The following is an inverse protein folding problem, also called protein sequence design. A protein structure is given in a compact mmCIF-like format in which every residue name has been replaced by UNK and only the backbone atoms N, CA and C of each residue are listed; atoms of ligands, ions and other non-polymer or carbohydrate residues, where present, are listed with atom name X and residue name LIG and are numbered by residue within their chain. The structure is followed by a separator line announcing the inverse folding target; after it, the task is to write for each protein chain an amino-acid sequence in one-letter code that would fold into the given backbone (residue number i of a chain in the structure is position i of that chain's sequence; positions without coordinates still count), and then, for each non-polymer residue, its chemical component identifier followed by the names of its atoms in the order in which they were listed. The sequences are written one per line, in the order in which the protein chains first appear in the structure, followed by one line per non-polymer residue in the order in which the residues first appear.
data_IF_685937157952
#
_entry.id   IF_685937157952
#
_cell.length_a   1.000
_cell.length_b   1.000
_cell.length_c   1.000
_cell.angle_alpha   90.00
_cell.angle_beta   90.00
_cell.angle_gamma   90.00
#
_symmetry.space_group_name_H-M   'P 1'
#
loop_
_entity.id
_entity.type
_entity.pdbx_description
1 polymer ?
#
# COMPACT_ATOMS: atom_id res chain seq x y z
N UNK A 1 9.72 -20.45 5.05
CA UNK A 1 9.98 -18.94 5.61
C UNK A 1 11.01 -18.99 5.88
N UNK A 2 11.94 -18.65 5.16
CA UNK A 2 13.16 -18.11 5.26
C UNK A 2 13.40 -16.61 6.13
N UNK A 3 13.69 -16.73 7.73
CA UNK A 3 13.82 -15.53 8.45
C UNK A 3 15.22 -15.02 8.62
N UNK A 4 15.72 -15.80 7.46
CA UNK A 4 17.70 -15.17 7.84
C UNK A 4 17.90 -13.64 6.50
N UNK A 5 16.80 -13.35 5.86
CA UNK A 5 17.31 -12.08 5.15
C UNK A 5 16.59 -10.85 5.03
N UNK A 6 17.38 -10.08 6.36
CA UNK A 6 17.09 -8.67 6.38
C UNK A 6 17.87 -8.61 4.88
N UNK A 7 17.32 -7.88 3.65
CA UNK A 7 17.74 -7.64 2.59
C UNK A 7 17.34 -6.23 2.66
N UNK A 8 18.30 -5.10 3.43
CA UNK A 8 18.16 -3.70 3.00
C UNK A 8 18.95 -3.34 2.39
N UNK A 9 18.54 -4.13 0.83
CA UNK A 9 19.43 -3.21 -0.56
C UNK A 9 18.40 -2.41 -0.81
N UNK A 10 18.96 -0.99 -0.60
CA UNK A 10 17.98 -0.11 -0.95
C UNK A 10 18.21 -0.14 -2.57
N UNK A 11 18.69 -1.07 -3.10
CA UNK A 11 18.87 -1.18 -4.57
C UNK A 11 17.68 -2.19 -5.21
N UNK A 12 16.66 -2.64 -4.21
CA UNK A 12 15.78 -3.10 -4.77
C UNK A 12 14.16 -2.55 -4.50
N UNK A 13 13.97 -1.93 -5.78
CA UNK A 13 12.17 -1.84 -5.58
C UNK A 13 11.46 -2.58 -4.71
N UNK A 14 11.02 -2.55 -3.59
CA UNK A 14 9.99 -3.00 -3.07
C UNK A 14 8.57 -2.93 -2.91
N UNK A 15 7.68 -4.05 -3.97
CA UNK A 15 6.48 -3.75 -4.03
C UNK A 15 5.43 -4.59 -4.16
N UNK A 16 4.21 -3.94 -2.90
CA UNK A 16 2.86 -4.50 -2.04
C UNK A 16 1.77 -4.38 -2.69
N UNK A 17 0.72 -5.88 -2.55
CA UNK A 17 -0.71 -5.34 -2.14
C UNK A 17 -1.40 -6.26 -1.50
N UNK A 18 -2.28 -5.40 -1.29
CA UNK A 18 -3.51 -5.90 -0.17
C UNK A 18 -4.40 -6.36 -0.78
N UNK A 19 -4.67 -7.60 -0.62
CA UNK A 19 -6.15 -8.29 -1.46
C UNK A 19 -7.46 -9.38 -1.03
N UNK A 20 -8.17 -9.34 -1.29
CA UNK A 20 -8.83 -10.49 -0.97
C UNK A 20 -8.55 -11.46 -2.00
N UNK A 21 -9.71 -13.01 -1.91
CA UNK A 21 -9.29 -13.18 -3.01
C UNK A 21 -9.87 -13.62 -4.12
N UNK A 22 -10.54 -12.74 -4.30
CA UNK A 22 -11.38 -12.09 -5.45
C UNK A 22 -10.50 -11.11 -6.28
N UNK A 23 -9.51 -10.53 -6.18
CA UNK A 23 -8.10 -9.64 -6.66
C UNK A 23 -7.18 -10.14 -6.91
N UNK A 24 -6.86 -11.40 -6.47
CA UNK A 24 -5.66 -12.11 -7.03
C UNK A 24 -5.03 -11.95 -8.35
N UNK A 25 -6.19 -12.33 -9.11
CA UNK A 25 -5.91 -12.01 -10.35
C UNK A 25 -5.57 -10.87 -11.23
N UNK A 26 -6.07 -9.93 -10.32
CA UNK A 26 -5.32 -8.14 -10.81
C UNK A 26 -4.36 -8.28 -10.82
N UNK A 27 -4.40 -8.83 -9.06
CA UNK A 27 -2.61 -8.43 -8.91
C UNK A 27 -1.53 -9.31 -9.17
N UNK A 28 -2.08 -10.37 -10.26
CA UNK A 28 -1.34 -10.86 -11.08
C UNK A 28 -1.05 -10.13 -12.68
N UNK A 29 -1.96 -9.59 -13.46
CA UNK A 29 -1.55 -8.41 -14.04
C UNK A 29 -0.86 -7.46 -13.79
N UNK A 30 -1.22 -6.67 -12.67
CA UNK A 30 -0.31 -6.06 -11.94
C UNK A 30 0.94 -5.86 -11.96
N UNK A 31 1.87 -7.17 -11.04
CA UNK A 31 3.10 -7.72 -11.22
C UNK A 31 3.99 -7.50 -12.89
N UNK A 32 2.56 -8.74 -13.75
CA UNK A 32 3.16 -8.89 -15.36
C UNK A 32 3.54 -7.28 -15.95
N UNK A 33 2.75 -6.26 -15.62
CA UNK A 33 2.59 -5.21 -16.04
C UNK A 33 3.96 -4.05 -15.09
N UNK A 34 4.23 -4.75 -13.87
CA UNK A 34 5.63 -4.12 -13.74
C UNK A 34 6.61 -4.73 -14.23
N UNK A 35 6.93 -5.90 -14.26
CA UNK A 35 7.95 -6.50 -14.38
C UNK A 35 8.40 -6.75 -15.94
N UNK A 36 7.45 -6.30 -17.17
CA UNK A 36 7.50 -5.71 -18.52
C UNK A 36 7.81 -4.33 -18.66
N UNK A 37 7.81 -3.71 -17.71
CA UNK A 37 8.47 -2.19 -17.97
C UNK A 37 9.22 -1.47 -17.38
N UNK A 38 10.10 -2.35 -16.69
CA UNK A 38 11.43 -2.15 -16.01
C UNK A 38 12.56 -3.25 -15.30
N UNK A 39 13.56 -3.11 -16.01
CA UNK A 39 14.66 -3.67 -15.61
C UNK A 39 15.14 -3.54 -14.28
N UNK A 40 14.78 -2.91 -13.31
CA UNK A 40 15.58 -2.68 -11.66
C UNK A 40 15.31 -4.20 -11.07
N UNK A 41 15.96 -4.16 -9.90
CA UNK A 41 15.78 -5.54 -9.03
C UNK A 41 14.40 -5.29 -8.23
N UNK A 42 13.40 -6.06 -8.22
CA UNK A 42 12.37 -5.84 -7.98
C UNK A 42 12.06 -7.51 -6.65
N UNK A 43 11.11 -6.83 -6.23
CA UNK A 43 10.57 -7.93 -4.80
C UNK A 43 9.12 -7.31 -4.44
N UNK A 44 8.25 -8.44 -4.76
CA UNK A 44 6.55 -8.72 -4.43
C UNK A 44 6.21 -8.83 -2.90
N UNK A 45 5.42 -8.31 -2.53
CA UNK A 45 4.45 -8.88 -0.79
C UNK A 45 3.07 -8.67 -1.32
N UNK A 46 2.23 -9.94 -1.56
CA UNK A 46 1.56 -10.29 -1.51
C UNK A 46 0.86 -10.25 -0.13
N UNK A 47 0.01 -9.30 0.17
CA UNK A 47 -0.78 -9.87 1.71
C UNK A 47 -2.39 -9.87 1.39
N UNK A 48 -2.58 -11.06 1.86
CA UNK A 48 -4.11 -11.56 1.62
C UNK A 48 -4.93 -12.59 2.66
N UNK A 49 -6.53 -12.82 2.26
CA UNK A 49 -6.78 -13.51 3.55
C UNK A 49 -6.63 -15.03 3.10
N UNK A 50 -6.64 -15.33 2.00
CA UNK A 50 -7.23 -16.57 1.47
C UNK A 50 -6.26 -16.66 0.16
N UNK A 51 -5.93 -17.82 -0.64
CA UNK A 51 -5.31 -18.33 -1.93
C UNK A 51 -6.03 -19.54 -2.51
N UNK A 52 -5.76 -19.51 -3.62
CA UNK A 52 -5.99 -20.44 -4.25
C UNK A 52 -4.66 -21.70 -4.75
N UNK A 53 -5.09 -22.57 -4.68
CA UNK A 53 -2.97 -23.84 -5.35
C UNK A 53 -2.98 -23.38 -6.92
N UNK A 54 -4.04 -22.59 -7.32
CA UNK A 54 -4.06 -22.12 -8.92
C UNK A 54 -3.32 -20.62 -8.46
N UNK A 55 -3.63 -19.49 -7.97
CA UNK A 55 -2.69 -18.87 -7.81
C UNK A 55 -1.53 -18.91 -7.57
N UNK A 56 -0.86 -19.90 -6.55
CA UNK A 56 0.36 -19.85 -6.20
C UNK A 56 1.07 -20.25 -7.57
N UNK A 57 0.87 -21.22 -8.29
CA UNK A 57 1.54 -21.76 -9.75
C UNK A 57 1.83 -20.84 -10.41
N UNK A 58 0.89 -19.82 -10.45
CA UNK A 58 0.95 -18.64 -11.35
C UNK A 58 1.70 -17.96 -10.77
N UNK A 59 1.48 -17.57 -9.34
CA UNK A 59 2.46 -16.69 -9.14
C UNK A 59 4.34 -17.13 -9.35
N UNK A 60 4.31 -18.51 -9.32
CA UNK A 60 5.59 -19.45 -9.00
C UNK A 60 6.06 -19.11 -10.56
N UNK A 61 5.26 -19.31 -11.20
CA UNK A 61 6.09 -18.77 -12.89
C UNK A 61 6.08 -17.65 -13.32
N UNK A 62 5.38 -16.67 -12.85
CA UNK A 62 5.90 -15.58 -12.96
C UNK A 62 7.55 -15.51 -12.29
N UNK A 63 7.29 -15.59 -11.09
CA UNK A 63 8.71 -15.29 -10.10
C UNK A 63 9.82 -15.87 -10.99
N UNK A 64 9.57 -16.84 -11.51
CA UNK A 64 11.15 -17.77 -12.19
C UNK A 64 11.39 -16.99 -13.50
N UNK A 65 10.02 -16.80 -14.54
CA UNK A 65 10.45 -15.99 -15.64
C UNK A 65 11.07 -14.95 -15.44
N UNK A 66 10.76 -14.24 -14.70
CA UNK A 66 10.91 -12.79 -14.74
C UNK A 66 11.97 -12.71 -13.19
N UNK A 67 12.68 -13.53 -13.53
CA UNK A 67 13.85 -13.63 -11.87
C UNK A 67 13.55 -12.51 -10.57
N UNK A 68 12.30 -12.57 -10.36
CA UNK A 68 11.75 -11.62 -9.07
C UNK A 68 11.62 -12.52 -7.84
N UNK A 69 11.60 -12.18 -6.83
CA UNK A 69 11.04 -12.37 -5.15
C UNK A 69 9.65 -12.11 -5.66
N UNK A 70 8.65 -13.44 -4.78
CA UNK A 70 7.19 -13.13 -4.77
C UNK A 70 7.18 -13.66 -3.19
N UNK A 71 6.24 -12.77 -2.70
CA UNK A 71 6.03 -13.55 -1.17
C UNK A 71 4.83 -13.24 -1.03
N UNK A 72 4.47 -14.44 -0.36
CA UNK A 72 2.74 -14.46 -0.15
C UNK A 72 2.75 -14.52 1.31
N UNK A 73 1.90 -13.51 2.03
CA UNK A 73 1.32 -13.53 3.47
C UNK A 73 -0.11 -13.33 3.58
N UNK A 74 -0.23 -14.40 4.50
CA UNK A 74 -1.76 -14.84 5.23
C UNK A 74 -1.71 -14.06 6.09
N UNK A 75 -2.97 -13.43 6.21
CA UNK A 75 -3.54 -11.91 7.44
C UNK A 75 -4.91 -13.12 8.06
N UNK A 76 -4.83 -13.36 9.58
CA UNK A 76 -5.81 -14.16 10.23
C UNK A 76 -7.22 -13.16 10.57
N UNK A 77 -8.12 -13.52 9.54
CA UNK A 77 -9.33 -12.40 9.24
C UNK A 77 -9.70 -11.88 11.10
N UNK A 78 -9.78 -12.51 11.65
CA UNK A 78 -10.43 -12.59 12.96
C UNK A 78 -9.57 -11.44 13.90
N UNK A 79 -8.59 -10.65 13.40
CA UNK A 79 -7.34 -9.88 13.74
C UNK A 79 -8.51 -7.93 12.96
N UNK A 80 -9.32 -9.10 11.98
CA UNK A 80 -9.95 -7.43 10.85
C UNK A 80 -11.19 -7.43 11.82
N UNK A 81 -11.80 -7.76 12.73
CA UNK A 81 -13.20 -8.10 13.23
C UNK A 81 -13.34 -6.75 13.79
N UNK A 82 -12.20 -6.11 14.44
CA UNK A 82 -12.57 -4.53 15.21
C UNK A 82 -12.76 -3.48 14.23
N UNK A 83 -12.16 -4.03 13.12
CA UNK A 83 -12.24 -2.72 12.11
C UNK A 83 -13.70 -2.47 11.30
N UNK A 84 -14.08 -0.96 11.04
CA UNK A 84 -15.14 -0.66 10.68
C UNK A 84 -15.62 -1.48 9.35
N UNK A 85 -16.71 -2.26 8.66
CA UNK A 85 -17.28 -2.46 7.99
C UNK A 85 -17.44 -2.10 6.90
N UNK A 86 -17.23 -1.47 5.73
CA UNK A 86 -18.08 -0.63 4.61
C UNK A 86 -19.05 -1.51 3.88
N UNK A 87 -20.21 -0.99 3.54
CA UNK A 87 -21.04 -1.95 2.28
C UNK A 87 -20.44 -2.20 1.15
N UNK A 88 -19.62 -1.10 0.89
CA UNK A 88 -18.82 -0.90 -0.55
C UNK A 88 -17.79 -1.75 -0.42
N UNK A 89 -16.78 -1.38 0.07
CA UNK A 89 -15.07 -2.02 0.26
C UNK A 89 -14.89 -3.12 1.00
N UNK A 90 -14.64 -4.59 0.69
CA UNK A 90 -13.93 -5.10 1.44
C UNK A 90 -13.17 -4.79 2.33
N UNK A 91 -12.93 -5.66 3.69
CA UNK A 91 -11.46 -5.15 4.62
C UNK A 91 -10.21 -5.66 4.09
N UNK A 92 -10.32 -5.89 2.57
CA UNK A 92 -8.86 -6.13 2.27
C UNK A 92 -7.97 -4.59 2.37
N UNK A 93 -9.15 -3.41 2.40
CA UNK A 93 -8.91 -2.33 1.85
C UNK A 93 -7.78 -1.92 2.90
N UNK A 94 -8.07 -2.76 4.73
CA UNK A 94 -6.66 -2.14 5.48
C UNK A 94 -5.77 -3.27 5.26
N UNK A 95 -5.49 -4.04 4.25
CA UNK A 95 -4.12 -4.53 4.34
C UNK A 95 -2.88 -4.02 3.68
N UNK A 96 -2.98 -2.91 3.52
CA UNK A 96 -2.29 -1.75 3.24
C UNK A 96 -1.75 -1.61 4.58
N UNK A 97 -2.18 -1.32 5.92
CA UNK A 97 -1.55 -1.05 7.68
C UNK A 97 -0.94 -2.18 7.55
N UNK A 98 -1.36 -3.43 7.60
CA UNK A 98 -0.27 -4.73 7.42
C UNK A 98 0.62 -4.64 7.00
N UNK A 99 0.69 -4.45 5.72
CA UNK A 99 1.90 -4.48 4.97
C UNK A 99 2.82 -3.87 5.94
N UNK A 100 2.27 -2.35 5.62
CA UNK A 100 3.13 -1.16 6.26
C UNK A 100 4.04 -1.48 7.94
N UNK A 101 3.23 -2.38 8.76
CA UNK A 101 4.07 -2.74 9.66
C UNK A 101 4.75 -3.71 9.80
N UNK A 102 4.14 -4.58 9.22
CA UNK A 102 4.75 -6.20 9.18
C UNK A 102 6.18 -5.69 8.33
N UNK A 103 6.19 -5.25 7.03
CA UNK A 103 7.51 -4.80 6.01
C UNK A 103 9.02 -3.83 6.90
N UNK A 104 8.02 -3.11 7.44
CA UNK A 104 8.94 -2.23 8.34
C UNK A 104 9.58 -3.03 9.11
N UNK A 105 10.05 -3.83 9.37
CA UNK A 105 10.60 -4.47 9.87
C UNK A 105 11.78 -5.47 9.01
N UNK A 106 11.49 -5.49 7.55
CA UNK A 106 12.41 -6.11 6.90
C UNK A 106 12.91 -4.94 5.80
N UNK A 107 11.97 -4.07 5.62
CA UNK A 107 12.79 -2.91 4.75
C UNK A 107 12.41 -1.54 4.70
N UNK A 108 13.11 -0.50 4.29
CA UNK A 108 13.07 0.23 4.42
C UNK A 108 12.13 1.63 3.59
N UNK A 109 11.63 1.19 2.49
CA UNK A 109 11.37 1.69 1.10
C UNK A 109 10.10 0.39 0.82
N UNK A 110 8.88 1.01 0.74
CA UNK A 110 7.83 0.46 0.10
C UNK A 110 7.20 1.03 -1.10
N UNK A 111 7.18 0.66 -2.10
CA UNK A 111 5.54 1.21 -3.04
C UNK A 111 4.62 -0.06 -3.13
N UNK A 112 3.28 0.93 -2.46
CA UNK A 112 2.16 -0.06 -2.24
C UNK A 112 1.26 0.33 -3.79
N UNK A 113 0.70 -0.78 -3.99
CA UNK A 113 -0.25 -1.19 -5.22
C UNK A 113 -1.97 -1.25 -5.19
N UNK A 114 -2.55 -1.08 -5.73
CA UNK A 114 -4.04 -1.24 -5.85
C UNK A 114 -4.04 -2.43 -6.55
N UNK A 115 -4.53 -3.49 -6.46
CA UNK A 115 -4.57 -4.31 -7.50
C UNK A 115 -4.90 -4.32 -8.89
N UNK A 116 -6.03 -3.34 -8.97
CA UNK A 116 -6.33 -2.84 -10.25
C UNK A 116 -5.21 -1.70 -10.86
N UNK A 117 -4.13 -1.39 -10.70
CA UNK A 117 -3.34 -0.85 -10.86
C UNK A 117 -2.56 -1.30 -11.80
N UNK A 118 -2.15 -0.93 -13.00
CA UNK A 118 -1.82 -1.18 -14.40
C UNK A 118 0.06 -0.26 -14.58
N UNK A 119 0.72 -0.98 -14.43
CA UNK A 119 2.48 0.11 -15.12
C UNK A 119 2.70 0.26 -16.31
N UNK A 120 2.84 1.28 -16.45
CA UNK A 120 3.11 1.54 -17.58
C UNK A 120 4.23 2.42 -18.66
N UNK A 121 5.18 2.73 -17.90
CA UNK A 121 6.42 2.72 -17.35
C UNK A 121 7.59 2.57 -16.66
N UNK A 122 8.62 3.06 -16.38
CA UNK A 122 9.75 2.62 -15.36
C UNK A 122 9.22 3.39 -14.11
N UNK A 123 9.82 2.25 -13.11
CA UNK A 123 9.58 2.78 -11.77
C UNK A 123 10.93 3.24 -11.43
N UNK A 124 11.95 3.30 -12.55
CA UNK A 124 13.27 3.23 -11.30
C UNK A 124 13.79 5.04 -10.38
N UNK A 125 13.21 5.92 -11.00
CA UNK A 125 12.89 7.05 -10.45
C UNK A 125 13.06 7.47 -9.02
N UNK A 126 11.73 6.20 -8.75
CA UNK A 126 11.66 5.87 -7.32
C UNK A 126 12.81 5.41 -6.49
N UNK A 127 13.87 4.63 -6.59
CA UNK A 127 15.03 4.44 -6.50
C UNK A 127 15.99 5.29 -6.02
N UNK A 128 15.54 6.48 -6.58
CA UNK A 128 16.51 7.77 -6.20
C UNK A 128 15.83 8.45 -5.71
N UNK A 129 14.40 8.87 -5.46
CA UNK A 129 13.43 9.32 -4.59
C UNK A 129 13.68 9.52 -3.23
N UNK A 130 13.86 10.77 -2.72
CA UNK A 130 14.67 11.69 -1.15
C UNK A 130 13.80 11.03 -0.60
N UNK A 131 13.24 10.06 0.60
CA UNK A 131 12.31 10.39 1.22
C UNK A 131 12.73 10.75 3.18
N UNK A 132 13.81 11.61 3.22
CA UNK A 132 14.64 11.40 4.76
C UNK A 132 13.73 12.27 5.54
N UNK A 133 12.83 13.24 4.79
CA UNK A 133 12.02 14.59 6.05
C UNK A 133 10.49 14.17 5.23
N UNK A 134 10.09 12.68 4.57
CA UNK A 134 8.58 12.64 4.20
C UNK A 134 8.66 11.37 4.43
N UNK A 135 7.41 11.08 4.57
CA UNK A 135 7.14 9.42 5.29
C UNK A 135 6.72 9.04 4.00
N UNK A 136 5.99 9.74 2.55
CA UNK A 136 5.35 9.18 1.53
C UNK A 136 5.48 9.71 0.43
N UNK A 137 5.72 9.26 -0.92
CA UNK A 137 5.47 9.80 -2.14
C UNK A 137 3.78 9.38 -2.81
N UNK A 138 3.41 10.16 -3.00
CA UNK A 138 1.93 9.76 -3.20
C UNK A 138 1.21 10.81 -4.59
N UNK A 139 0.03 10.22 -5.27
CA UNK A 139 -0.40 10.48 -5.98
C UNK A 139 -2.09 11.79 -5.96
N UNK A 140 -2.10 12.85 -6.58
CA UNK A 140 -3.21 13.70 -6.30
C UNK A 140 -4.19 13.09 -6.71
N UNK A 141 -5.44 13.19 -5.60
CA UNK A 141 -6.92 12.01 -6.23
C UNK A 141 -7.44 13.41 -7.33
N UNK A 142 -8.29 13.14 -7.95
CA UNK A 142 -9.06 13.27 -9.11
C UNK A 142 -9.66 14.31 -8.41
N UNK A 143 -10.18 16.09 -9.08
CA UNK A 143 -10.62 17.08 -8.34
C UNK A 143 -12.03 16.74 -8.04
N UNK A 144 -12.78 16.04 -8.79
CA UNK A 144 -14.22 15.74 -8.38
C UNK A 144 -14.04 15.23 -6.59
N UNK A 145 -12.71 14.46 -6.39
CA UNK A 145 -12.69 14.14 -5.00
C UNK A 145 -12.59 15.24 -4.25
N UNK A 146 -11.34 16.00 -4.51
CA UNK A 146 -10.72 17.43 -3.82
C UNK A 146 -11.52 17.81 -3.23
N UNK A 147 -12.52 18.39 -4.31
CA UNK A 147 -13.45 19.31 -4.04
C UNK A 147 -14.41 19.10 -2.60
N UNK A 148 -15.03 18.11 -2.34
CA UNK A 148 -15.58 17.50 -1.39
C UNK A 148 -14.70 16.62 -0.46
N UNK A 149 -13.88 16.75 -0.46
CA UNK A 149 -12.82 16.67 1.08
C UNK A 149 -12.95 17.57 2.47
N UNK A 150 -12.85 18.60 1.87
CA UNK A 150 -12.62 19.67 3.18
C UNK A 150 -14.18 19.98 4.25
N UNK A 151 -15.89 19.58 3.18
CA UNK A 151 -16.93 19.12 3.87
C UNK A 151 -16.84 18.45 4.38
N UNK A 152 -16.47 17.43 4.00
CA UNK A 152 -16.63 15.89 4.75
C UNK A 152 -15.85 15.47 5.54
N UNK A 153 -14.32 15.81 5.85
CA UNK A 153 -13.48 15.90 6.66
C UNK A 153 -13.04 17.08 7.52
N UNK A 154 -14.11 18.16 7.29
CA UNK A 154 -14.02 19.16 8.45
C UNK A 154 -13.44 19.42 9.35
N UNK A 155 -13.41 17.82 10.27
CA UNK A 155 -13.14 18.00 11.48
C UNK A 155 -11.54 17.87 11.50
N UNK A 156 -11.18 17.14 10.77
CA UNK A 156 -9.47 17.17 10.54
C UNK A 156 -8.51 18.40 9.69
N UNK A 157 -9.32 19.29 9.54
CA UNK A 157 -8.89 20.35 8.93
C UNK A 157 -7.43 20.25 7.74
N UNK A 158 -7.82 19.38 6.64
CA UNK A 158 -6.75 18.83 6.06
C UNK A 158 -6.21 19.88 4.66
N UNK A 159 -5.17 20.48 4.78
CA UNK A 159 -4.36 21.09 4.19
C UNK A 159 -3.74 20.72 2.91
N UNK A 160 -3.41 21.50 2.06
CA UNK A 160 -2.21 21.19 1.21
C UNK A 160 -2.91 19.65 -0.34
N UNK A 161 -4.41 19.56 -0.15
CA UNK A 161 -4.62 18.27 -0.85
C UNK A 161 -4.68 17.09 -0.61
N UNK A 162 -5.39 16.40 -0.86
CA UNK A 162 -5.81 14.85 -0.86
C UNK A 162 -5.49 14.00 -1.90
N UNK A 163 -4.61 13.17 -1.79
CA UNK A 163 -4.30 11.64 -2.79
C UNK A 163 -4.97 10.41 -2.67
N UNK A 164 -4.72 10.15 -3.79
CA UNK A 164 -5.27 8.41 -4.00
C UNK A 164 -4.48 7.50 -2.93
N UNK A 165 -5.31 6.94 -2.42
CA UNK A 165 -3.94 5.67 -1.63
C UNK A 165 -4.05 4.35 -2.52
N UNK A 166 -4.08 4.25 -3.84
CA UNK A 166 -3.48 3.25 -4.94
C UNK A 166 -2.76 2.98 -4.97
N UNK A 167 -1.82 4.06 -5.25
CA UNK A 167 -0.36 4.78 -5.19
C UNK A 167 0.41 5.31 -4.06
N UNK A 168 1.16 4.40 -3.12
CA UNK A 168 1.76 4.89 -2.43
C UNK A 168 3.27 4.44 -2.07
N UNK A 169 4.18 5.40 -2.29
CA UNK A 169 5.45 5.59 -2.11
C UNK A 169 5.77 5.54 -0.65
N UNK A 170 6.46 4.65 0.19
CA UNK A 170 6.50 5.00 1.55
C UNK A 170 7.41 4.61 2.18
N UNK A 171 7.96 5.24 3.32
CA UNK A 171 9.36 5.53 3.94
C UNK A 171 8.81 4.52 5.62
N UNK A 172 8.87 3.15 5.08
CA UNK A 172 8.31 2.46 6.74
C UNK A 172 9.05 2.56 8.18
N UNK A 173 10.67 3.29 7.76
CA UNK A 173 11.39 3.44 8.83
C UNK A 173 10.47 4.49 9.70
N UNK A 174 10.60 5.74 8.42
CA UNK A 174 9.24 7.20 9.68
C UNK A 174 8.15 6.59 10.21
N UNK A 175 7.39 5.62 9.12
CA UNK A 175 5.99 5.28 9.26
C UNK A 175 5.99 4.44 10.73
N UNK A 176 6.98 3.51 10.84
CA UNK A 176 7.19 2.83 12.57
C UNK A 176 7.88 3.85 13.44
N UNK A 177 8.27 4.51 13.05
CA UNK A 177 8.99 5.24 13.93
C UNK A 177 7.80 6.22 14.87
N UNK A 178 6.72 6.75 13.66
CA UNK A 178 6.13 7.66 14.53
C UNK A 178 4.67 6.74 14.60
N UNK A 179 4.81 5.26 14.75
CA UNK A 179 3.73 4.76 15.36
C UNK A 179 2.17 4.48 14.45
N UNK A 180 2.73 4.80 13.12
CA UNK A 180 1.56 5.23 12.00
C UNK A 180 -0.05 4.08 12.10
N UNK A 181 0.58 2.95 11.61
CA UNK A 181 -0.35 1.96 11.98
C UNK A 181 -1.04 1.88 13.65
N UNK A 182 -0.52 1.90 14.88
CA UNK A 182 -1.50 2.13 15.78
C UNK A 182 -2.07 3.51 15.64
N UNK A 183 -1.90 4.80 15.18
CA UNK A 183 -2.91 5.76 15.30
C UNK A 183 -4.00 5.92 14.29
N UNK A 184 -3.68 4.64 12.70
CA UNK A 184 -4.61 4.55 11.93
C UNK A 184 -5.45 4.15 12.51
N UNK A 185 -5.54 2.72 13.17
CA UNK A 185 -6.68 1.71 14.09
C UNK A 185 -7.33 2.72 14.87
N UNK A 186 -6.37 3.35 15.75
CA UNK A 186 -7.34 4.43 17.06
C UNK A 186 -8.18 5.02 15.75
N UNK A 187 -7.78 5.83 14.96
CA UNK A 187 -8.62 7.06 14.18
C UNK A 187 -9.85 5.86 13.44
N UNK A 188 -9.33 5.15 12.94
CA UNK A 188 -11.13 3.81 12.27
C UNK A 188 -11.81 3.44 13.45
N UNK A 189 -10.97 2.87 14.59
CA UNK A 189 -12.01 2.51 15.86
C UNK A 189 -12.38 3.99 16.60
N UNK A 190 -12.02 5.41 16.24
CA UNK A 190 -12.73 6.52 16.70
C UNK A 190 -14.00 6.82 16.31
N UNK A 191 -14.88 7.55 17.33
CA UNK A 191 -16.33 8.30 16.82
C UNK A 191 -16.14 9.25 15.29
N UNK A 192 -15.24 9.11 14.80
CA UNK A 192 -15.18 9.80 13.77
C UNK A 192 -15.40 9.49 12.42
N UNK A 193 -15.04 7.85 12.79
CA UNK A 193 -14.69 6.58 11.67
C UNK A 193 -15.78 6.83 11.15
N UNK A 194 -17.35 6.78 11.32
CA UNK A 194 -18.36 7.20 10.52
C UNK A 194 -18.79 8.06 9.48
N UNK A 195 -17.78 8.99 9.66
CA UNK A 195 -17.45 10.13 8.53
C UNK A 195 -16.53 10.29 7.43
N UNK A 196 -15.80 8.81 7.23
CA UNK A 196 -14.43 7.99 6.45
C UNK A 196 -15.97 7.25 5.51
N UNK A 197 -15.69 7.81 4.26
CA UNK A 197 -16.39 7.19 2.71
C UNK A 197 -15.45 6.47 2.17
N UNK A 198 -13.89 6.78 2.49
CA UNK A 198 -13.13 5.41 1.93
C UNK A 198 -11.73 5.85 3.26
N UNK A 199 -12.21 4.57 4.16
CA UNK A 199 -11.64 4.78 5.27
C UNK A 199 -10.33 4.63 5.29
N UNK A 200 -9.67 3.61 4.70
CA UNK A 200 -7.64 3.21 4.79
C UNK A 200 -7.73 4.71 3.49
N UNK A 201 -8.45 5.38 3.01
CA UNK A 201 -7.59 6.88 2.04
C UNK A 201 -7.84 7.90 3.42
N UNK A 202 -9.15 8.13 3.63
CA UNK A 202 -9.34 9.19 4.47
C UNK A 202 -8.17 9.45 5.59
N UNK A 203 -8.00 7.80 6.59
CA UNK A 203 -6.91 8.11 7.52
C UNK A 203 -5.85 7.85 7.05
N UNK A 204 -5.46 7.51 5.84
CA UNK A 204 -4.07 8.19 5.28
C UNK A 204 -3.74 9.18 5.14
N UNK A 205 -4.71 9.77 4.81
CA UNK A 205 -4.63 11.42 4.43
C UNK A 205 -4.60 12.48 5.40
N UNK A 206 -5.31 12.27 6.50
CA UNK A 206 -5.03 12.91 7.69
C UNK A 206 -4.21 12.54 8.60
N UNK A 207 -2.94 11.23 8.80
CA UNK A 207 -2.24 11.17 9.23
C UNK A 207 -1.17 11.67 8.86
N UNK A 208 -0.48 11.74 7.01
CA UNK A 208 -0.18 12.14 6.12
C UNK A 208 0.33 13.18 6.16
N UNK A 209 -0.96 14.22 6.43
CA UNK A 209 -0.86 15.94 6.19
C UNK A 209 0.38 16.63 6.93
N UNK A 210 0.89 16.90 5.34
CA UNK A 210 1.81 17.88 5.10
C UNK A 210 3.27 17.28 5.37
N UNK A 211 3.57 15.47 4.92
CA UNK A 211 4.57 14.40 5.64
C UNK A 211 4.54 13.79 4.31
N UNK A 212 3.66 14.23 2.56
CA UNK A 212 3.95 13.81 1.82
C UNK A 212 4.62 14.74 0.72
N UNK A 213 5.27 13.86 -0.41
CA UNK A 213 5.33 14.24 -2.30
C UNK A 213 4.47 14.23 -2.56
N UNK A 214 3.98 15.16 -3.76
CA UNK A 214 3.19 15.02 -4.35
C UNK A 214 3.70 14.35 -5.89
N UNK A 215 3.53 13.37 -6.11
CA UNK A 215 4.12 13.24 -7.50
C UNK A 215 3.36 13.75 -8.75
N UNK A 216 3.83 14.25 -10.11
CA UNK A 216 2.82 14.17 -11.03
C UNK A 216 1.73 13.11 -11.60
N UNK A 217 0.97 13.87 -12.07
CA UNK A 217 0.18 12.48 -13.19
C UNK A 217 0.72 11.77 -14.11
#
# INVERSE_FOLDING_TARGET
FDESNNNNDDNVLNISYGVDENYLDGVGVSIASVVLNNNIPLAFHIICDSYSPCFVKYIERLAVQHHVKISLYLIKVESLEVLPQTKVWSRAMYFRLFAFDYLSKKVNTLLYLDADVVCKGSLQDLLQLDLTEKIAAVVKDVDSIQNKVNERLSAFNLQGGYFNSGVVFVNLKLWKENALTKKAFLLLAGKEADSFKYPDQDVLNILLQDKVIFLPR
#
